data_IF_219702741014
#
_entry.id   IF_219702741014
#
_cell.length_a   1.000
_cell.length_b   1.000
_cell.length_c   1.000
_cell.angle_alpha   90.00
_cell.angle_beta   90.00
_cell.angle_gamma   90.00
#
_symmetry.space_group_name_H-M   'P 1'
#
loop_
_entity.id
_entity.type
_entity.pdbx_description
1 polymer ?
#
# COMPACT_ATOMS: atom_id res chain seq x y z
N UNK A 1 -26.12 4.15 -0.65
CA UNK A 1 -25.91 5.74 -1.23
C UNK A 1 -24.57 6.03 0.11
N UNK A 2 -23.77 5.35 -0.08
CA UNK A 2 -22.28 6.75 -0.95
C UNK A 2 -20.90 5.69 -1.06
N UNK A 3 -20.80 4.47 -0.87
CA UNK A 3 -19.39 3.94 -0.26
C UNK A 3 -19.32 3.46 -2.12
N UNK A 4 -20.05 4.07 -3.25
CA UNK A 4 -19.39 3.07 -4.47
C UNK A 4 -19.56 4.35 -5.40
N UNK A 5 -18.77 5.33 -4.85
CA UNK A 5 -18.79 6.78 -5.51
C UNK A 5 -16.87 6.55 -5.95
N UNK A 6 -17.15 5.42 -7.37
CA UNK A 6 -15.84 5.65 -8.39
C UNK A 6 -15.07 6.18 -7.71
N UNK A 7 -13.78 4.98 -7.38
CA UNK A 7 -12.51 4.65 -7.39
C UNK A 7 -12.18 4.96 -8.64
N UNK A 8 -12.13 6.51 -9.05
CA UNK A 8 -12.04 6.73 -10.75
C UNK A 8 -10.45 6.01 -10.89
N UNK A 9 -10.69 5.44 -11.88
CA UNK A 9 -9.50 4.38 -12.65
C UNK A 9 -8.24 5.48 -13.20
N UNK A 10 -7.86 6.20 -12.34
CA UNK A 10 -6.45 6.75 -12.06
C UNK A 10 -5.35 6.51 -13.21
N UNK A 11 -4.52 7.17 -14.29
CA UNK A 11 -3.46 6.15 -14.45
C UNK A 11 -2.22 6.16 -13.56
N UNK A 12 -2.25 5.30 -12.94
CA UNK A 12 -1.37 5.08 -12.26
C UNK A 12 0.39 5.53 -12.53
N UNK A 13 1.32 6.01 -11.90
CA UNK A 13 2.22 6.61 -11.85
C UNK A 13 3.25 5.42 -11.77
N UNK A 14 4.21 5.07 -12.39
CA UNK A 14 5.60 4.24 -11.95
C UNK A 14 6.14 4.26 -10.68
N UNK A 15 5.49 2.91 -10.06
CA UNK A 15 6.77 2.74 -9.06
C UNK A 15 8.10 3.20 -8.81
N UNK A 16 8.91 4.18 -8.26
CA UNK A 16 10.49 4.66 -8.59
C UNK A 16 11.22 3.24 -8.09
N UNK A 17 12.23 3.10 -8.63
CA UNK A 17 13.17 1.96 -8.06
C UNK A 17 14.06 2.51 -7.33
N UNK A 18 13.80 1.71 -5.63
CA UNK A 18 14.77 2.27 -4.68
C UNK A 18 15.87 1.16 -4.32
N UNK A 19 17.38 1.85 -4.04
CA UNK A 19 18.41 1.27 -3.35
C UNK A 19 18.10 0.66 -2.38
N UNK A 20 17.69 1.33 -1.63
CA UNK A 20 17.39 0.78 0.02
C UNK A 20 16.04 0.54 0.53
N UNK A 21 15.43 0.27 1.59
CA UNK A 21 13.97 0.05 2.14
C UNK A 21 14.20 1.54 3.13
N UNK A 22 15.28 2.08 3.14
CA UNK A 22 15.08 3.41 4.10
C UNK A 22 14.72 4.70 2.76
N UNK A 23 15.26 4.41 1.97
CA UNK A 23 14.42 5.78 1.03
C UNK A 23 13.13 5.20 0.58
N UNK A 24 12.71 4.17 0.34
CA UNK A 24 11.76 3.43 -0.21
C UNK A 24 10.41 4.22 1.19
N UNK A 25 10.90 3.96 2.22
CA UNK A 25 10.25 4.29 3.03
C UNK A 25 9.95 6.09 3.34
N UNK A 26 11.10 6.69 3.24
CA UNK A 26 11.25 7.93 3.21
C UNK A 26 10.14 8.63 2.44
N UNK A 27 10.09 8.30 0.99
CA UNK A 27 9.72 8.31 -0.44
C UNK A 27 7.76 8.06 0.09
N UNK A 28 7.25 6.80 0.43
CA UNK A 28 6.37 6.76 1.14
C UNK A 28 5.08 7.24 2.35
N UNK A 29 6.31 7.45 2.98
CA UNK A 29 5.95 8.76 4.10
C UNK A 29 5.61 10.05 3.53
N UNK A 30 5.80 10.50 2.41
CA UNK A 30 5.39 11.93 1.86
C UNK A 30 4.59 12.25 0.64
N UNK A 31 4.49 10.40 -0.12
CA UNK A 31 4.00 10.42 -0.90
C UNK A 31 2.36 9.92 -0.79
N UNK A 32 0.97 10.34 -1.41
CA UNK A 32 0.07 9.16 -1.81
C UNK A 32 0.08 7.93 -2.22
N UNK A 33 0.01 7.15 -1.94
CA UNK A 33 -0.09 5.35 -2.43
C UNK A 33 -1.21 5.53 -3.03
N UNK A 34 -1.95 6.09 -3.44
CA UNK A 34 -3.50 5.95 -4.27
C UNK A 34 -3.27 6.16 -5.59
N UNK A 35 -2.21 7.24 -5.88
CA UNK A 35 -1.61 7.48 -7.01
C UNK A 35 -0.45 6.39 -8.11
N UNK A 36 0.03 5.70 -7.18
CA UNK A 36 0.66 4.38 -7.52
C UNK A 36 0.03 3.10 -7.51
N UNK A 37 -0.64 2.89 -6.78
CA UNK A 37 -1.32 1.34 -6.58
C UNK A 37 -2.92 0.94 -6.84
N UNK A 38 -2.80 -0.26 -7.27
CA UNK A 38 -3.83 -0.60 -8.47
C UNK A 38 -5.54 -0.67 -7.11
N UNK A 39 -5.81 -0.21 -6.54
CA UNK A 39 -6.52 -0.40 -5.08
C UNK A 39 -8.22 -0.94 -5.70
N UNK A 40 -8.26 -1.12 -7.28
CA UNK A 40 -9.43 -1.73 -7.31
C UNK A 40 -9.03 -3.31 -7.40
N UNK A 41 -8.00 -4.18 -7.51
CA UNK A 41 -7.44 -5.24 -7.38
C UNK A 41 -7.20 -5.78 -6.10
N UNK A 42 -7.24 -4.61 -5.15
CA UNK A 42 -7.07 -5.17 -3.58
C UNK A 42 -8.20 -6.61 -2.91
N UNK A 43 -7.02 -7.54 -2.93
CA UNK A 43 -8.33 -8.49 -2.53
C UNK A 43 -8.40 -8.63 -0.49
N UNK A 44 -9.09 -9.40 0.13
CA UNK A 44 -9.51 -9.48 1.34
C UNK A 44 -8.77 -10.73 1.41
N UNK A 45 -7.67 -10.27 2.35
CA UNK A 45 -6.71 -11.97 2.89
C UNK A 45 -6.81 -11.45 3.93
N UNK A 46 -6.01 -13.08 4.63
CA UNK A 46 -6.20 -13.86 5.96
C UNK A 46 -5.23 -14.05 6.41
N UNK A 47 -4.25 -13.89 7.15
CA UNK A 47 -2.76 -14.56 7.21
C UNK A 47 -3.22 -15.49 8.54
N UNK A 48 -3.34 -16.90 8.01
CA UNK A 48 -3.54 -17.93 9.22
C UNK A 48 -2.08 -18.12 9.76
N UNK A 49 -1.08 -17.90 9.26
CA UNK A 49 0.20 -18.30 10.01
C UNK A 49 1.11 -17.11 10.53
N UNK A 50 0.36 -15.82 10.51
CA UNK A 50 1.35 -15.06 11.16
C UNK A 50 1.31 -14.91 12.57
N UNK A 51 2.69 -15.43 13.02
CA UNK A 51 3.10 -15.57 14.71
C UNK A 51 3.11 -13.85 15.07
N UNK A 52 2.25 -13.86 16.26
CA UNK A 52 2.37 -12.40 16.90
C UNK A 52 3.93 -12.78 17.49
N UNK A 53 4.80 -11.50 17.28
CA UNK A 53 6.34 -11.63 17.90
C UNK A 53 5.77 -10.59 18.80
N UNK A 54 5.54 -11.42 20.07
CA UNK A 54 5.31 -10.52 21.54
C UNK A 54 7.03 -10.69 22.02
N UNK A 55 8.33 -9.96 21.71
CA UNK A 55 9.42 -9.93 22.25
C UNK A 55 9.14 -8.89 22.94
N UNK A 56 8.74 -8.34 24.31
CA UNK A 56 8.80 -7.18 24.98
C UNK A 56 9.95 -7.59 26.08
N UNK A 57 11.45 -7.83 25.84
CA UNK A 57 12.07 -7.59 26.77
C UNK A 57 13.19 -5.87 26.18
#
# INVERSE_FOLDING_TARGET
MCIIYDMKKLKLKKIPKFKTEKEERLFWLKVDSTEYVDWSKAERWKFPNLKLTSNWN
#
